data_IF_905436591965
#
_entry.id   IF_905436591965
#
_cell.length_a   1.000
_cell.length_b   1.000
_cell.length_c   1.000
_cell.angle_alpha   90.00
_cell.angle_beta   90.00
_cell.angle_gamma   90.00
#
_symmetry.space_group_name_H-M   'P 1'
#
loop_
_entity.id
_entity.type
_entity.pdbx_description
1 polymer ?
#
# COMPACT_ATOMS: atom_id res chain seq x y z
N UNK A 1 10.71 -16.22 -23.35
CA UNK A 1 10.39 -17.89 -22.65
C UNK A 1 9.73 -17.15 -21.60
N UNK A 2 8.58 -17.34 -21.56
CA UNK A 2 7.61 -16.97 -20.23
C UNK A 2 7.42 -18.34 -19.57
N UNK A 3 7.71 -18.30 -18.01
CA UNK A 3 6.98 -18.98 -16.41
C UNK A 3 8.50 -19.69 -16.11
N UNK A 4 8.33 -19.10 -14.76
CA UNK A 4 8.21 -19.41 -13.59
C UNK A 4 8.60 -18.12 -12.60
N UNK A 5 7.22 -17.65 -12.20
CA UNK A 5 7.62 -16.91 -10.90
C UNK A 5 6.52 -17.02 -9.69
N UNK A 6 6.81 -18.20 -9.26
CA UNK A 6 6.48 -18.96 -7.79
C UNK A 6 6.84 -18.24 -6.34
N UNK A 7 7.41 -16.82 -6.89
CA UNK A 7 7.25 -16.25 -5.65
C UNK A 7 7.24 -14.72 -6.06
N UNK A 8 5.97 -14.48 -5.68
CA UNK A 8 5.43 -12.96 -5.71
C UNK A 8 4.83 -12.36 -6.72
N UNK A 9 4.14 -12.80 -7.91
CA UNK A 9 3.55 -12.93 -9.12
C UNK A 9 2.82 -11.19 -9.27
N UNK A 10 2.99 -10.52 -8.09
CA UNK A 10 1.73 -8.72 -7.69
C UNK A 10 3.17 -7.97 -7.64
N UNK A 11 4.68 -8.51 -7.07
CA UNK A 11 5.47 -7.11 -7.10
C UNK A 11 5.75 -6.67 -8.60
N UNK A 12 5.35 -5.62 -8.98
CA UNK A 12 6.04 -4.97 -10.10
C UNK A 12 6.92 -4.75 -10.50
N UNK A 13 7.82 -4.48 -9.05
CA UNK A 13 8.95 -4.47 -8.35
C UNK A 13 10.12 -5.54 -7.63
N UNK A 14 11.02 -5.89 -7.86
CA UNK A 14 12.04 -6.52 -6.47
C UNK A 14 12.54 -5.48 -5.51
N UNK A 15 11.93 -5.69 -4.17
CA UNK A 15 12.00 -5.07 -3.21
C UNK A 15 13.61 -5.92 -2.27
N UNK A 16 13.87 -6.86 -3.21
CA UNK A 16 15.23 -7.76 -2.16
C UNK A 16 15.99 -6.95 -1.72
N UNK A 17 16.42 -7.00 -0.57
CA UNK A 17 17.63 -6.25 -0.15
C UNK A 17 19.14 -6.18 -1.03
N UNK A 18 20.16 -5.47 -1.77
CA UNK A 18 21.63 -6.13 -2.52
C UNK A 18 21.73 -7.37 -1.56
N UNK A 19 22.65 -8.30 -1.71
CA UNK A 19 22.56 -8.47 -3.64
C UNK A 19 21.97 -9.37 -4.21
N UNK A 20 20.66 -9.32 -3.64
CA UNK A 20 19.43 -10.58 -3.93
C UNK A 20 19.01 -9.69 -5.08
N UNK A 21 18.45 -8.62 -5.21
CA UNK A 21 17.32 -7.77 -5.94
C UNK A 21 18.06 -7.91 -7.46
N UNK A 22 16.68 -8.54 -8.29
CA UNK A 22 17.33 -8.02 -9.71
C UNK A 22 17.63 -9.96 -9.95
N UNK A 23 18.08 -10.42 -9.48
CA UNK A 23 18.65 -11.95 -9.54
C UNK A 23 17.26 -13.28 -9.56
N UNK A 24 17.31 -14.36 -10.61
CA UNK A 24 16.95 -15.02 -10.06
C UNK A 24 17.15 -16.34 -8.94
N UNK A 25 18.05 -15.97 -8.41
CA UNK A 25 18.80 -16.94 -7.19
C UNK A 25 18.05 -16.66 -6.07
N UNK A 26 17.84 -17.37 -5.24
CA UNK A 26 16.67 -17.46 -3.93
C UNK A 26 15.70 -16.28 -4.07
N UNK A 27 14.45 -16.83 -4.76
CA UNK A 27 13.44 -16.02 -5.11
C UNK A 27 12.62 -16.34 -3.95
N UNK A 28 12.16 -17.26 -3.27
CA UNK A 28 12.18 -17.57 -2.04
C UNK A 28 12.43 -16.90 -0.70
N UNK A 29 13.79 -16.52 -0.27
CA UNK A 29 14.39 -15.88 0.64
C UNK A 29 13.68 -15.31 1.73
N UNK A 30 12.63 -14.55 1.12
CA UNK A 30 11.87 -13.77 1.99
C UNK A 30 10.27 -14.57 2.95
N UNK A 31 10.47 -15.60 2.29
CA UNK A 31 9.63 -16.60 3.03
C UNK A 31 10.30 -17.30 4.55
N UNK A 32 11.70 -17.03 4.37
CA UNK A 32 12.44 -17.87 5.56
C UNK A 32 13.47 -16.73 6.14
N UNK A 33 13.74 -15.57 5.76
CA UNK A 33 14.29 -14.41 6.34
C UNK A 33 13.09 -13.52 6.52
N UNK A 34 13.13 -13.66 8.01
CA UNK A 34 12.07 -12.51 8.40
C UNK A 34 13.05 -11.20 8.07
N UNK A 35 14.17 -10.93 8.42
CA UNK A 35 14.48 -9.45 8.84
C UNK A 35 14.66 -9.04 7.48
N UNK A 36 15.69 -10.00 5.87
CA UNK A 36 14.87 -9.40 4.81
C UNK A 36 13.89 -9.06 4.43
N UNK A 37 12.68 -10.02 4.94
CA UNK A 37 10.93 -9.47 4.38
C UNK A 37 10.64 -7.90 5.09
N UNK A 38 11.33 -7.94 6.27
CA UNK A 38 11.06 -6.63 7.34
C UNK A 38 11.76 -5.28 6.07
N UNK A 39 12.88 -5.72 5.99
CA UNK A 39 13.70 -4.96 4.76
C UNK A 39 12.70 -4.19 3.68
N UNK A 40 12.40 -5.61 3.01
CA UNK A 40 11.66 -5.54 1.72
C UNK A 40 10.39 -4.85 1.67
N UNK A 41 9.48 -5.23 3.12
CA UNK A 41 8.16 -4.08 3.58
C UNK A 41 8.72 -2.83 3.28
N UNK A 42 9.64 -2.53 4.35
CA UNK A 42 9.84 -0.94 3.96
C UNK A 42 10.28 -0.77 3.28
N UNK A 43 11.21 -0.95 2.60
CA UNK A 43 11.06 -0.47 0.68
C UNK A 43 9.88 -0.06 -0.15
N UNK A 44 9.03 -1.48 0.26
CA UNK A 44 7.69 -1.33 -0.52
C UNK A 44 6.95 -0.51 -0.29
N UNK A 45 7.25 -0.19 1.08
CA UNK A 45 6.42 1.36 1.84
C UNK A 45 6.66 2.32 1.79
N UNK A 46 7.50 2.46 1.42
CA UNK A 46 8.60 3.82 1.43
C UNK A 46 8.46 4.26 -0.13
N UNK A 47 8.46 3.27 -1.02
CA UNK A 47 8.11 3.49 -2.82
C UNK A 47 6.32 3.51 -2.81
N UNK A 48 5.81 2.80 -2.07
CA UNK A 48 4.23 3.08 -2.42
C UNK A 48 4.22 4.95 -1.80
N UNK A 49 4.67 5.10 -0.48
CA UNK A 49 4.03 6.22 -0.09
C UNK A 49 4.59 7.79 -0.96
N UNK A 50 6.09 7.20 -1.66
CA UNK A 50 6.37 8.62 -2.21
C UNK A 50 6.58 8.41 -3.41
N UNK A 51 6.04 7.29 -4.42
CA UNK A 51 6.23 7.39 -5.71
C UNK A 51 4.84 7.05 -6.57
N UNK A 52 4.16 6.13 -5.63
CA UNK A 52 2.88 5.59 -6.31
C UNK A 52 1.45 6.32 -6.63
N UNK A 53 1.48 7.13 -5.81
CA UNK A 53 0.40 8.34 -5.76
C UNK A 53 0.42 9.34 -5.90
N UNK A 54 1.20 9.57 -7.08
CA UNK A 54 1.79 10.99 -7.92
C UNK A 54 0.88 10.99 -9.31
N UNK A 55 0.36 12.66 -9.44
CA UNK A 55 -0.23 13.23 -10.24
C UNK A 55 0.60 13.10 -11.77
N UNK A 56 1.55 13.02 -11.70
CA UNK A 56 2.41 13.17 -12.75
C UNK A 56 2.99 11.85 -13.46
N UNK A 57 2.17 10.46 -12.31
CA UNK A 57 3.00 9.05 -12.77
C UNK A 57 2.43 8.80 -13.98
N UNK A 58 3.17 7.99 -14.81
CA UNK A 58 3.04 7.24 -16.18
C UNK A 58 1.40 6.31 -16.44
N UNK A 59 1.29 5.42 -14.87
CA UNK A 59 0.66 4.67 -14.82
C UNK A 59 -0.46 5.63 -14.50
N UNK A 60 -1.83 5.47 -15.32
CA UNK A 60 -2.92 5.88 -15.21
C UNK A 60 -3.86 5.66 -13.91
N UNK A 61 -3.49 4.53 -13.60
CA UNK A 61 -4.27 4.05 -12.14
C UNK A 61 -3.51 5.11 -10.78
N UNK A 62 -3.03 5.76 -11.17
CA UNK A 62 -1.60 5.98 -9.98
C UNK A 62 -2.51 7.62 -9.87
N UNK A 63 -1.99 8.22 -11.36
CA UNK A 63 -2.14 9.46 -11.76
C UNK A 63 -3.74 9.97 -11.49
N UNK A 64 -4.82 9.11 -12.16
CA UNK A 64 -6.41 9.12 -11.94
C UNK A 64 -6.57 9.61 -10.07
N UNK A 65 -5.75 8.34 -9.64
CA UNK A 65 -6.49 8.12 -7.69
C UNK A 65 -5.46 9.19 -7.07
N UNK A 66 -4.58 9.78 -7.56
CA UNK A 66 -3.87 11.30 -7.40
C UNK A 66 -5.02 12.20 -7.13
N UNK A 67 -5.43 12.25 -8.54
CA UNK A 67 -6.40 13.33 -9.21
C UNK A 67 -7.81 13.20 -8.24
N UNK A 68 -8.05 12.28 -7.97
CA UNK A 68 -9.28 11.91 -7.46
C UNK A 68 -9.33 12.33 -6.06
N UNK A 69 -8.03 12.27 -5.19
CA UNK A 69 -8.22 12.60 -3.96
C UNK A 69 -7.89 14.08 -3.97
N UNK A 70 -6.82 14.46 -4.69
CA UNK A 70 -6.90 16.12 -5.08
C UNK A 70 -8.66 16.52 -4.96
N UNK A 71 -9.05 16.10 -6.03
CA UNK A 71 -10.65 16.81 -6.01
C UNK A 71 -11.00 16.61 -4.36
N UNK A 72 -10.92 15.65 -3.86
CA UNK A 72 -12.12 15.11 -2.62
C UNK A 72 -11.24 16.14 -1.71
N UNK A 73 -10.10 16.20 -1.41
CA UNK A 73 -9.31 17.31 -0.40
C UNK A 73 -9.61 18.64 -0.56
N UNK A 74 -9.52 19.01 -1.91
CA UNK A 74 -10.00 20.83 -2.29
C UNK A 74 -11.71 20.84 -1.75
N UNK A 75 -12.19 20.01 -2.27
CA UNK A 75 -13.70 19.91 -2.08
C UNK A 75 -14.47 20.00 0.02
N UNK A 76 -13.66 18.82 0.14
CA UNK A 76 -14.14 18.79 1.77
C UNK A 76 -12.64 18.67 3.18
N UNK A 77 -11.43 19.48 2.52
CA UNK A 77 -10.51 19.35 3.35
C UNK A 77 -9.78 18.44 3.82
N UNK A 78 -8.73 18.47 4.10
CA UNK A 78 -7.34 16.99 4.22
C UNK A 78 -8.14 15.88 5.59
N UNK A 79 -9.22 16.52 5.95
CA UNK A 79 -10.16 15.39 6.81
C UNK A 79 -10.02 14.46 6.16
N UNK A 80 -11.10 14.71 4.92
CA UNK A 80 -11.59 13.44 4.17
C UNK A 80 -11.11 12.04 4.32
N UNK A 81 -9.48 12.29 4.44
CA UNK A 81 -8.48 11.35 3.99
C UNK A 81 -8.77 10.61 5.30
N UNK A 82 -9.31 10.74 6.37
CA UNK A 82 -9.47 9.83 7.22
C UNK A 82 -10.95 9.51 7.68
N UNK A 83 -11.90 9.55 6.53
CA UNK A 83 -13.04 8.98 6.07
C UNK A 83 -12.51 7.61 5.27
N UNK A 84 -13.61 6.90 6.41
CA UNK A 84 -13.70 5.15 5.61
C UNK A 84 -13.72 4.96 4.46
N UNK A 85 -15.47 5.72 3.91
CA UNK A 85 -15.73 5.15 2.62
C UNK A 85 -14.24 5.72 1.70
N UNK A 86 -14.10 6.86 2.29
CA UNK A 86 -12.64 7.30 1.44
C UNK A 86 -11.76 6.78 0.92
N UNK A 87 -11.20 5.82 2.23
CA UNK A 87 -9.95 4.77 2.39
C UNK A 87 -10.72 3.39 1.57
N UNK A 88 -11.94 3.28 1.79
CA UNK A 88 -12.01 2.15 0.93
C UNK A 88 -12.35 2.41 -0.65
N UNK A 89 -12.51 2.96 -1.28
CA UNK A 89 -12.59 3.34 -2.66
C UNK A 89 -11.15 3.76 -2.91
N UNK A 90 -10.03 4.64 -2.14
CA UNK A 90 -9.04 4.68 -2.52
C UNK A 90 -8.15 2.84 -2.48
N UNK A 91 -8.93 1.98 -2.23
CA UNK A 91 -8.19 0.43 -2.12
C UNK A 91 -8.85 0.07 -3.27
N UNK A 92 -10.02 0.29 -3.28
CA UNK A 92 -10.23 -0.11 -4.38
C UNK A 92 -10.08 0.13 -6.12
N UNK A 93 -9.81 1.62 -5.97
CA UNK A 93 -9.03 1.96 -7.24
C UNK A 93 -7.06 1.60 -7.20
N UNK A 94 -6.57 0.93 -6.74
CA UNK A 94 -5.34 0.83 -6.48
C UNK A 94 -5.54 -0.65 -6.53
N UNK A 95 -6.11 -1.72 -6.06
CA UNK A 95 -6.16 -2.67 -6.50
C UNK A 95 -7.03 -3.19 -7.17
N UNK A 96 -7.14 -4.80 -7.45
CA UNK A 96 -7.99 -5.74 -7.95
C UNK A 96 -8.46 -5.28 -9.46
N UNK A 97 -7.17 -4.56 -10.10
CA UNK A 97 -7.64 -4.71 -11.37
C UNK A 97 -6.06 -4.40 -12.51
N UNK A 98 -5.94 -4.69 -13.51
CA UNK A 98 -4.81 -4.30 -14.46
C UNK A 98 -4.52 -2.97 -13.81
N UNK A 99 -2.54 -3.23 -13.80
CA UNK A 99 -2.23 -2.04 -13.45
C UNK A 99 -2.20 -0.92 -12.52
N UNK A 100 -2.96 -1.84 -11.65
CA UNK A 100 -3.32 -1.41 -10.21
C UNK A 100 -1.82 -1.48 -9.36
N UNK A 101 -1.72 -1.65 -8.12
CA UNK A 101 -0.99 -1.62 -7.37
C UNK A 101 -0.85 -3.49 -6.74
N UNK A 102 -1.96 -3.82 -6.78
CA UNK A 102 -2.37 -4.83 -6.70
C UNK A 102 -3.26 -5.80 -7.62
N UNK A 103 -2.91 -6.21 -8.63
CA UNK A 103 -3.92 -6.56 -9.88
C UNK A 103 -5.15 -7.97 -9.53
N UNK A 104 -4.67 -8.53 -8.29
CA UNK A 104 -5.66 -9.84 -7.60
C UNK A 104 -6.96 -9.48 -6.88
N UNK A 105 -8.08 -9.75 -7.90
CA UNK A 105 -9.13 -9.16 -7.31
C UNK A 105 -9.54 -9.46 -6.04
N UNK A 106 -8.75 -10.51 -5.13
CA UNK A 106 -9.07 -10.47 -3.83
C UNK A 106 -8.72 -9.63 -3.04
N UNK A 107 -7.66 -9.32 -3.29
CA UNK A 107 -6.45 -8.36 -2.86
C UNK A 107 -7.32 -7.11 -1.92
N UNK A 108 -8.16 -5.97 -2.80
CA UNK A 108 -9.12 -5.36 -2.40
C UNK A 108 -9.63 -5.70 -1.19
N UNK A 109 -10.27 -6.81 -1.22
CA UNK A 109 -11.18 -7.41 0.10
C UNK A 109 -10.46 -7.68 1.40
N UNK A 110 -9.58 -8.05 0.83
CA UNK A 110 -8.34 -8.86 2.27
C UNK A 110 -7.81 -7.17 2.66
N UNK A 111 -7.54 -6.00 2.22
CA UNK A 111 -6.77 -5.03 2.12
C UNK A 111 -8.02 -3.87 2.96
N UNK A 112 -9.15 -3.95 2.38
CA UNK A 112 -9.93 -3.10 3.36
C UNK A 112 -10.74 -4.23 4.56
N UNK A 113 -10.41 -5.63 5.04
CA UNK A 113 -10.96 -6.40 5.93
C UNK A 113 -9.78 -6.02 6.88
N UNK A 114 -8.63 -6.04 6.65
CA UNK A 114 -7.65 -5.82 7.68
C UNK A 114 -7.58 -4.19 8.19
N UNK A 115 -7.82 -3.30 7.37
CA UNK A 115 -7.95 -1.86 7.77
C UNK A 115 -9.08 -1.93 8.79
N UNK A 116 -10.30 -2.51 8.47
CA UNK A 116 -11.69 -2.98 9.52
C UNK A 116 -10.76 -3.09 10.70
N UNK A 117 -10.66 -4.91 11.05
CA UNK A 117 -10.32 -5.52 11.93
C UNK A 117 -8.89 -5.21 12.86
N UNK A 118 -8.23 -4.11 12.02
CA UNK A 118 -6.91 -3.51 13.05
C UNK A 118 -6.89 -2.03 13.23
N UNK A 119 -8.73 -1.60 13.13
CA UNK A 119 -9.15 -0.01 13.47
C UNK A 119 -8.40 1.38 12.79
N UNK A 120 -7.80 0.99 11.22
CA UNK A 120 -6.46 1.80 11.33
C UNK A 120 -7.03 3.21 10.58
N UNK A 121 -8.19 3.67 10.16
CA UNK A 121 -9.24 4.80 10.64
C UNK A 121 -8.72 5.33 11.37
N UNK A 122 -9.56 4.84 13.23
CA UNK A 122 -9.22 5.87 13.92
C UNK A 122 -7.94 5.57 14.47
N UNK A 123 -6.86 4.96 14.35
CA UNK A 123 -5.88 4.70 14.77
C UNK A 123 -4.90 6.24 14.17
N UNK A 124 -5.37 6.31 12.76
CA UNK A 124 -4.71 7.44 12.07
C UNK A 124 -5.37 8.48 12.77
N UNK A 125 -6.76 8.43 12.86
CA UNK A 125 -7.31 9.65 13.19
C UNK A 125 -6.72 10.34 14.63
N UNK A 126 -6.42 8.99 15.87
CA UNK A 126 -5.92 9.85 17.13
C UNK A 126 -4.60 10.04 17.03
N UNK A 127 -3.90 9.48 15.99
CA UNK A 127 -2.37 10.10 16.10
C UNK A 127 -2.52 11.51 15.26
N UNK A 128 -3.42 11.58 14.16
CA UNK A 128 -3.16 13.05 13.77
C UNK A 128 -4.21 14.01 14.36
N UNK A 129 -5.38 14.12 14.65
CA UNK A 129 -6.04 15.04 15.42
C UNK A 129 -5.84 15.06 17.07
N UNK A 130 -5.47 14.24 17.68
CA UNK A 130 -5.36 14.00 18.98
C UNK A 130 -3.79 14.03 19.63
N UNK A 131 -3.07 14.34 18.32
CA UNK A 131 -1.55 14.58 18.61
C UNK A 131 -0.49 12.89 19.45
N UNK A 132 -1.88 11.67 19.47
CA UNK A 132 -1.34 10.37 20.36
C UNK A 132 0.01 9.99 19.46
N UNK A 133 0.98 9.79 20.37
CA UNK A 133 1.83 8.69 19.71
C UNK A 133 1.65 7.49 19.33
N UNK A 134 2.23 6.79 18.37
CA UNK A 134 1.57 5.15 17.70
C UNK A 134 1.07 4.38 18.65
N UNK A 135 2.30 4.06 19.96
CA UNK A 135 1.90 3.34 21.17
C UNK A 135 0.56 3.94 21.76
N UNK A 136 0.32 5.14 22.10
CA UNK A 136 -0.82 5.42 22.72
C UNK A 136 -2.33 4.93 22.22
N UNK A 137 -2.15 5.41 20.94
CA UNK A 137 -3.68 5.48 19.74
C UNK A 137 -3.22 3.89 19.35
N UNK A 138 -2.32 3.04 19.47
CA UNK A 138 -2.10 1.48 18.95
C UNK A 138 -3.42 0.73 20.39
N UNK A 139 -3.61 1.37 21.28
CA UNK A 139 -4.13 0.69 22.80
C UNK A 139 -5.16 1.40 22.73
N UNK A 140 -5.85 1.91 22.00
CA UNK A 140 -7.11 2.33 22.17
C UNK A 140 -8.17 1.72 20.94
N UNK A 141 -7.63 1.39 20.13
CA UNK A 141 -8.44 0.91 18.39
C UNK A 141 -9.04 -0.27 18.46
#
# INVERSE_FOLDING_TARGET
MKKLLIVLKSLKRDYRPFPHAGTTKNLELLKYDKSLKSKANKACLEDFATRWIDKDSNNKVFRDTRLWLDKLIRAKGEDILFDKSVNEEFINKIGGHPHSFNYRKAWPKKAKSIMKKAGLVQLAKDIHFKNMTFKKAWRNK
#
